data_IF_209103096589
#
_entry.id   IF_209103096589
#
_cell.length_a   1.000
_cell.length_b   1.000
_cell.length_c   1.000
_cell.angle_alpha   90.00
_cell.angle_beta   90.00
_cell.angle_gamma   90.00
#
_symmetry.space_group_name_H-M   'P 1'
#
loop_
_entity.id
_entity.type
_entity.pdbx_description
1 polymer ?
#
# COMPACT_ATOMS: atom_id res chain seq x y z
N UNK A 1 -34.12 1.63 -4.25
CA UNK A 1 -33.14 1.09 -3.21
C UNK A 1 -31.90 0.63 -3.54
N UNK A 2 -30.86 1.46 -2.85
CA UNK A 2 -29.04 1.34 -3.17
C UNK A 2 -28.65 0.78 -2.12
N UNK A 3 -28.45 -0.60 -2.60
CA UNK A 3 -28.13 -1.99 -1.76
C UNK A 3 -26.49 -1.71 -1.38
N UNK A 4 -26.45 -1.08 0.10
CA UNK A 4 -25.01 -0.57 0.62
C UNK A 4 -24.35 -1.79 0.27
N UNK A 5 -23.34 -1.72 -0.04
CA UNK A 5 -22.39 -3.25 0.04
C UNK A 5 -21.60 -3.26 0.98
N UNK A 6 -21.50 -4.14 2.09
CA UNK A 6 -21.05 -4.06 3.47
C UNK A 6 -19.55 -4.47 3.28
N UNK A 7 -18.19 -3.68 3.08
CA UNK A 7 -17.37 -4.05 3.20
C UNK A 7 -16.60 -5.21 4.01
N UNK A 8 -16.86 -6.46 3.98
CA UNK A 8 -16.79 -7.48 4.49
C UNK A 8 -14.90 -7.03 5.42
N UNK A 9 -14.44 -7.09 6.47
CA UNK A 9 -13.50 -7.35 6.71
C UNK A 9 -12.40 -8.17 6.93
N UNK A 10 -11.46 -7.80 5.47
CA UNK A 10 -10.68 -9.55 5.11
C UNK A 10 -10.03 -10.48 6.05
N UNK A 11 -10.20 -11.64 6.19
CA UNK A 11 -9.89 -12.59 7.14
C UNK A 11 -8.07 -12.33 6.87
N UNK A 12 -7.41 -12.73 8.41
CA UNK A 12 -6.21 -12.41 8.37
C UNK A 12 -5.35 -12.85 7.31
N UNK A 13 -5.65 -14.58 6.28
CA UNK A 13 -5.13 -15.07 5.38
C UNK A 13 -5.27 -13.78 3.97
N UNK A 14 -6.61 -13.19 3.50
CA UNK A 14 -6.49 -12.28 2.80
C UNK A 14 -5.92 -11.33 2.94
N UNK A 15 -5.73 -10.44 3.91
CA UNK A 15 -4.75 -9.61 4.24
C UNK A 15 -3.20 -9.81 3.92
N UNK A 16 -3.18 -10.99 4.48
CA UNK A 16 -1.78 -11.01 4.00
C UNK A 16 -1.10 -11.51 2.57
N UNK A 17 -2.10 -12.02 1.75
CA UNK A 17 -2.10 -11.84 0.62
C UNK A 17 -1.68 -10.51 -0.84
N UNK A 18 -2.69 -10.08 0.16
CA UNK A 18 -3.00 -8.71 -0.62
C UNK A 18 -1.63 -8.21 -0.43
N UNK A 19 -0.55 -8.04 0.98
CA UNK A 19 0.45 -7.54 1.46
C UNK A 19 1.51 -8.19 0.40
N UNK A 20 1.29 -9.66 0.55
CA UNK A 20 2.33 -9.85 -0.54
C UNK A 20 2.35 -9.38 -2.36
N UNK A 21 1.12 -9.78 -2.53
CA UNK A 21 1.09 -8.59 -3.73
C UNK A 21 1.32 -7.66 -4.01
N UNK A 22 0.84 -6.92 -3.38
CA UNK A 22 1.68 -5.27 -3.02
C UNK A 22 2.72 -4.73 -2.77
N UNK A 23 3.43 -5.50 -2.41
CA UNK A 23 5.02 -6.08 -1.57
C UNK A 23 5.63 -6.13 -3.43
N UNK A 24 5.58 -7.34 -4.08
CA UNK A 24 5.71 -7.83 -5.21
C UNK A 24 5.96 -6.75 -6.52
N UNK A 25 4.70 -6.30 -6.75
CA UNK A 25 4.21 -5.23 -7.32
C UNK A 25 5.26 -3.92 -7.54
N UNK A 26 5.70 -3.60 -5.77
CA UNK A 26 6.45 -2.40 -5.88
C UNK A 26 7.59 -2.93 -5.81
N UNK A 27 8.59 -3.51 -5.81
CA UNK A 27 9.69 -4.31 -6.31
C UNK A 27 9.85 -3.91 -7.59
N UNK A 28 8.52 -4.95 -8.16
CA UNK A 28 8.78 -4.98 -9.68
C UNK A 28 9.07 -3.30 -10.43
N UNK A 29 7.87 -2.56 -9.95
CA UNK A 29 7.90 -1.28 -10.57
C UNK A 29 9.35 -0.43 -10.12
N UNK A 30 9.93 -0.37 -9.32
CA UNK A 30 11.06 0.19 -9.15
C UNK A 30 12.12 -0.89 -9.66
N UNK A 31 12.48 -1.38 -10.05
CA UNK A 31 13.68 -2.32 -10.98
C UNK A 31 13.15 -2.47 -12.78
N UNK A 32 11.66 -2.53 -13.09
CA UNK A 32 11.34 -2.63 -14.64
C UNK A 32 10.12 -1.12 -15.12
N UNK A 33 9.93 -0.56 -14.11
CA UNK A 33 9.15 0.51 -13.88
C UNK A 33 7.05 0.07 -14.70
N UNK A 34 6.80 0.64 -14.93
CA UNK A 34 5.28 0.38 -15.06
C UNK A 34 5.58 -0.30 -16.48
N UNK A 35 6.05 -0.28 -17.39
CA UNK A 35 6.17 -1.30 -18.36
C UNK A 35 6.20 -2.91 -18.33
N UNK A 36 6.73 -2.82 -17.25
CA UNK A 36 7.46 -4.20 -16.94
C UNK A 36 6.21 -4.99 -16.02
N UNK A 37 5.09 -4.52 -15.49
CA UNK A 37 4.35 -4.83 -14.50
C UNK A 37 2.80 -5.48 -15.78
N UNK A 38 2.54 -6.44 -14.77
CA UNK A 38 1.78 -7.48 -15.31
C UNK A 38 1.10 -8.44 -14.37
N UNK A 39 -0.18 -8.90 -14.47
CA UNK A 39 -0.79 -9.87 -13.29
C UNK A 39 0.27 -10.90 -13.18
N UNK A 40 0.50 -11.49 -14.81
CA UNK A 40 1.92 -12.52 -14.44
C UNK A 40 3.16 -12.46 -13.70
N UNK A 41 3.44 -11.21 -14.18
CA UNK A 41 5.20 -10.86 -13.58
C UNK A 41 4.62 -10.54 -11.78
N UNK A 42 3.77 -10.44 -11.48
CA UNK A 42 3.18 -9.74 -10.05
C UNK A 42 3.02 -11.25 -9.40
N UNK A 43 2.53 -12.29 -10.42
CA UNK A 43 2.31 -13.49 -9.41
C UNK A 43 3.22 -14.56 -9.49
N UNK A 44 4.36 -14.50 -10.35
CA UNK A 44 5.83 -14.59 -10.17
C UNK A 44 6.26 -14.25 -9.16
N UNK A 45 6.65 -12.62 -8.93
CA UNK A 45 7.60 -12.26 -8.03
C UNK A 45 6.41 -12.86 -6.37
N UNK A 46 5.26 -12.52 -6.28
CA UNK A 46 4.70 -13.28 -4.95
C UNK A 46 4.90 -14.60 -4.89
N UNK A 47 5.25 -15.39 -6.51
CA UNK A 47 5.34 -17.00 -5.73
C UNK A 47 3.72 -17.22 -5.55
N UNK A 48 2.70 -17.06 -5.93
CA UNK A 48 1.27 -17.36 -6.28
C UNK A 48 0.67 -18.05 -7.73
N UNK A 49 -0.36 -18.60 -8.10
CA UNK A 49 -1.39 -18.56 -8.95
C UNK A 49 -1.78 -17.26 -9.56
N UNK A 50 -1.82 -16.63 -11.39
CA UNK A 50 -1.75 -15.81 -11.29
C UNK A 50 -3.69 -15.08 -10.90
N UNK A 51 -4.31 -16.47 -10.91
CA UNK A 51 -5.85 -16.49 -10.23
C UNK A 51 -6.07 -16.20 -9.04
N UNK A 52 -5.15 -16.27 -8.19
CA UNK A 52 -5.01 -15.56 -6.74
C UNK A 52 -4.96 -13.84 -7.01
N UNK A 53 -3.91 -13.70 -7.91
CA UNK A 53 -3.88 -12.25 -8.45
C UNK A 53 -5.15 -11.62 -8.45
N UNK A 54 -5.92 -12.55 -9.55
CA UNK A 54 -7.25 -12.17 -10.38
C UNK A 54 -8.15 -12.03 -9.12
N UNK A 55 -8.07 -12.55 -8.51
CA UNK A 55 -9.20 -12.92 -7.38
C UNK A 55 -8.73 -11.16 -6.55
N UNK A 56 -7.92 -10.48 -5.98
CA UNK A 56 -8.29 -9.34 -5.52
C UNK A 56 -7.85 -8.35 -6.30
N UNK A 57 -7.26 -7.99 -7.57
CA UNK A 57 -7.11 -7.35 -8.08
C UNK A 57 -7.59 -7.70 -10.14
N UNK A 58 -8.73 -7.00 -10.42
CA UNK A 58 -9.34 -7.49 -11.40
C UNK A 58 -8.18 -6.94 -12.84
N UNK A 59 -7.23 -5.82 -12.90
CA UNK A 59 -6.43 -5.46 -13.43
C UNK A 59 -4.90 -4.77 -12.94
N UNK A 60 -3.98 -4.39 -13.94
CA UNK A 60 -2.93 -3.98 -13.77
C UNK A 60 -3.40 -2.08 -12.69
N UNK A 61 -4.27 -1.26 -13.96
CA UNK A 61 -4.28 -0.37 -12.95
C UNK A 61 -5.26 -0.11 -11.71
N UNK A 62 -6.02 -1.47 -11.56
CA UNK A 62 -6.56 -1.58 -10.08
C UNK A 62 -5.54 -1.69 -8.98
N UNK A 63 -4.60 -2.91 -9.38
CA UNK A 63 -3.52 -3.15 -8.98
C UNK A 63 -2.72 -1.81 -8.34
N UNK A 64 -2.26 -0.63 -9.36
CA UNK A 64 -1.54 0.62 -9.18
C UNK A 64 -2.55 1.53 -8.55
N UNK A 65 -3.95 1.21 -8.58
CA UNK A 65 -4.95 2.43 -7.66
C UNK A 65 -4.92 1.48 -6.21
N UNK A 66 -4.45 0.79 -6.03
CA UNK A 66 -4.19 -0.17 -4.75
C UNK A 66 -2.80 0.34 -4.13
N UNK A 67 -1.67 0.66 -5.18
CA UNK A 67 -0.54 1.06 -4.48
C UNK A 67 -0.31 2.17 -4.26
N UNK A 68 -1.51 3.18 -4.91
CA UNK A 68 -1.28 4.57 -4.60
C UNK A 68 -1.64 4.51 -3.68
N UNK A 69 -3.24 3.67 -3.03
CA UNK A 69 -3.75 4.00 -1.68
C UNK A 69 -3.29 3.97 -0.34
N UNK A 70 -2.12 2.85 -0.55
CA UNK A 70 -1.25 2.68 0.53
C UNK A 70 -0.62 3.45 0.44
N UNK A 71 0.66 4.14 -0.56
CA UNK A 71 1.23 5.16 0.06
C UNK A 71 0.47 6.51 0.41
N UNK A 72 -0.43 6.60 0.17
CA UNK A 72 -1.15 7.86 0.70
C UNK A 72 -1.96 7.29 2.03
N UNK A 73 -2.32 6.10 2.18
CA UNK A 73 -2.41 6.05 3.69
C UNK A 73 -1.78 6.18 4.47
N UNK A 74 -0.10 5.53 4.07
CA UNK A 74 0.93 5.42 5.08
C UNK A 74 1.31 6.86 5.53
N UNK A 75 1.17 7.86 4.61
CA UNK A 75 1.59 9.09 4.39
C UNK A 75 0.55 9.83 5.20
N UNK A 76 -0.63 9.80 4.99
CA UNK A 76 -1.67 10.19 6.14
C UNK A 76 -1.37 10.06 7.89
N UNK A 77 -1.15 8.59 7.78
CA UNK A 77 -0.74 7.93 9.08
C UNK A 77 0.71 8.56 10.17
N UNK A 78 1.57 9.04 9.28
CA UNK A 78 2.62 9.68 9.99
C UNK A 78 2.48 11.11 9.98
N UNK A 79 1.76 11.98 9.25
CA UNK A 79 0.91 13.21 9.33
C UNK A 79 0.28 13.11 10.78
N UNK A 80 -0.60 12.09 10.70
CA UNK A 80 -1.56 11.78 12.17
C UNK A 80 -0.98 11.77 13.42
N UNK A 81 -0.05 10.75 13.37
CA UNK A 81 0.84 10.67 14.54
C UNK A 81 0.73 11.83 15.47
N UNK A 82 0.32 11.63 16.61
CA UNK A 82 0.31 12.17 17.82
C UNK A 82 2.28 13.04 17.97
N UNK A 83 2.30 14.54 18.23
CA UNK A 83 3.39 14.72 18.74
C UNK A 83 3.44 14.96 19.98
N UNK A 84 4.83 14.45 20.45
CA UNK A 84 5.05 14.79 22.01
C UNK A 84 5.71 16.08 22.02
N UNK A 85 4.67 17.13 22.68
CA UNK A 85 5.03 18.14 23.13
C UNK A 85 6.23 18.68 23.66
N UNK A 86 6.91 17.75 24.53
CA UNK A 86 7.70 18.13 25.35
C UNK A 86 8.65 16.81 24.76
N UNK A 87 9.18 16.74 23.34
CA UNK A 87 9.88 16.72 22.75
C UNK A 87 10.69 17.63 22.14
N UNK A 88 10.19 18.63 22.34
CA UNK A 88 10.94 19.87 21.26
C UNK A 88 10.71 20.99 22.13
N UNK A 89 11.64 22.11 22.01
CA UNK A 89 11.66 23.58 22.24
C UNK A 89 11.44 24.65 21.81
N UNK A 90 11.55 24.46 20.17
CA UNK A 90 11.94 24.95 19.35
C UNK A 90 11.32 24.74 18.04
N UNK A 91 11.14 25.83 16.98
CA UNK A 91 9.99 25.42 15.76
C UNK A 91 10.85 24.18 14.86
N UNK A 92 12.19 24.80 14.54
CA UNK A 92 13.54 23.93 14.45
C UNK A 92 13.62 22.44 14.50
N UNK A 93 13.30 21.85 16.00
CA UNK A 93 13.15 20.85 16.40
C UNK A 93 12.00 20.00 15.97
N UNK A 94 10.77 20.67 16.09
CA UNK A 94 9.54 20.73 15.34
C UNK A 94 10.16 20.33 14.25
N UNK A 95 10.13 21.20 13.18
CA UNK A 95 10.38 20.67 11.74
C UNK A 95 11.31 19.46 11.60
N UNK A 96 12.44 19.44 12.16
CA UNK A 96 13.29 18.27 12.16
C UNK A 96 12.26 16.57 12.18
N UNK A 97 11.97 17.21 13.32
CA UNK A 97 11.04 15.84 13.81
C UNK A 97 9.86 15.48 12.89
N UNK A 98 8.98 16.31 12.01
CA UNK A 98 8.39 16.38 11.01
C UNK A 98 8.83 15.39 9.99
N UNK A 99 9.97 15.89 9.53
CA UNK A 99 10.49 15.87 8.13
C UNK A 99 11.00 14.29 8.44
N UNK A 100 11.67 13.90 9.72
CA UNK A 100 12.08 12.67 9.75
C UNK A 100 10.96 11.30 10.05
N UNK A 101 9.58 11.89 10.09
CA UNK A 101 8.39 10.96 9.94
C UNK A 101 8.05 10.28 8.65
N UNK A 102 8.27 11.46 7.36
CA UNK A 102 8.12 10.85 6.00
C UNK A 102 9.54 10.36 5.37
#
# INVERSE_FOLDING_TARGET
>A
MTRTATSRKPRASSQARIEAILAAARELLAELGVAGLSVYSVAERAQIPPSSVYHFFASVPALLEALTADVHRAFRDALSAPIDSSAFSTWHELSRLIEQRM
#
